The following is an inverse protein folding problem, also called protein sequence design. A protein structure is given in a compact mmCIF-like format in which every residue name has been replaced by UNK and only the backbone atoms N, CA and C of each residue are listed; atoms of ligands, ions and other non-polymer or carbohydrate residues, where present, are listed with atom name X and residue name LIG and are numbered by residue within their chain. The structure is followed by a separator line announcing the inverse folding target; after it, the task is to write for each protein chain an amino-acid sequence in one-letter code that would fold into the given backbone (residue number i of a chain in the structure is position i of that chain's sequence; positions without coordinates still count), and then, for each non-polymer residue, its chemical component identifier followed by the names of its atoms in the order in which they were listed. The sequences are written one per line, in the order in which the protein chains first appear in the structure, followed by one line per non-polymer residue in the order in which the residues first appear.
data_IF_330789670794
#
_entry.id   IF_330789670794
#
_cell.length_a   1.000
_cell.length_b   1.000
_cell.length_c   1.000
_cell.angle_alpha   90.00
_cell.angle_beta   90.00
_cell.angle_gamma   90.00
#
_symmetry.space_group_name_H-M   'P 1'
#
loop_
_entity.id
_entity.type
_entity.pdbx_description
1 polymer ?
#
# COMPACT_ATOMS: atom_id res chain seq x y z
N UNK A 1 17.02 2.92 35.13
CA UNK A 1 16.50 3.42 33.30
C UNK A 1 14.60 2.79 33.38
N UNK A 2 14.12 3.87 32.33
CA UNK A 2 12.84 3.95 32.05
C UNK A 2 12.61 2.36 30.80
N UNK A 3 11.65 2.03 30.93
CA UNK A 3 11.68 1.04 30.48
C UNK A 3 10.67 1.83 29.32
N UNK A 4 10.70 0.85 28.42
CA UNK A 4 10.04 1.12 26.82
C UNK A 4 8.57 0.48 27.69
N UNK A 5 7.20 1.35 27.30
CA UNK A 5 5.81 1.25 27.02
C UNK A 5 5.85 -0.37 26.48
N UNK A 6 4.88 -0.93 26.74
CA UNK A 6 4.07 -2.37 26.13
C UNK A 6 3.81 -2.34 24.78
N UNK A 7 3.27 -0.95 24.33
CA UNK A 7 2.95 -0.41 22.52
C UNK A 7 4.64 -0.16 21.65
N UNK A 8 5.38 0.81 22.58
CA UNK A 8 6.47 0.66 22.33
C UNK A 8 7.72 -0.40 21.75
N UNK A 9 7.44 -1.73 23.02
CA UNK A 9 8.14 -2.71 22.80
C UNK A 9 7.46 -3.77 21.68
N UNK A 10 6.45 -3.26 21.25
CA UNK A 10 5.61 -3.93 20.42
C UNK A 10 5.66 -3.40 18.99
N UNK A 11 5.69 -2.12 18.84
CA UNK A 11 6.20 -1.26 18.16
C UNK A 11 8.02 -1.29 17.53
N UNK A 12 8.49 -1.69 18.49
CA UNK A 12 10.56 -1.83 18.15
C UNK A 12 10.58 -3.46 18.03
N UNK A 13 10.10 -4.21 18.06
CA UNK A 13 9.86 -5.39 18.68
C UNK A 13 11.20 -6.10 17.20
N UNK A 14 11.09 -5.40 15.89
CA UNK A 14 12.39 -5.73 14.74
C UNK A 14 13.33 -5.32 15.46
N UNK A 15 13.65 -4.46 16.31
CA UNK A 15 14.76 -3.54 16.47
C UNK A 15 15.36 -4.12 17.86
N UNK A 16 14.51 -4.22 18.56
CA UNK A 16 15.23 -5.50 19.69
C UNK A 16 15.64 -6.82 19.62
N UNK A 17 14.69 -7.17 18.67
CA UNK A 17 15.40 -8.80 17.95
C UNK A 17 16.42 -8.74 17.37
N UNK A 18 17.04 -7.84 16.83
CA UNK A 18 18.10 -7.65 16.14
C UNK A 18 19.21 -6.86 16.74
N UNK A 19 18.91 -7.06 18.18
CA UNK A 19 19.93 -6.22 18.96
C UNK A 19 20.30 -4.89 18.87
N UNK A 20 19.25 -4.22 18.49
CA UNK A 20 19.70 -2.37 18.40
C UNK A 20 19.11 -1.56 19.06
N UNK A 21 18.23 -1.92 19.91
CA UNK A 21 18.17 -1.66 21.53
C UNK A 21 17.04 -2.93 21.91
N UNK A 22 17.37 -2.45 23.60
CA UNK A 22 16.81 -3.30 24.34
C UNK A 22 14.99 -2.90 24.80
N UNK A 23 15.06 -3.61 26.04
CA UNK A 23 13.49 -3.60 26.27
C UNK A 23 13.53 -1.85 26.77
N UNK A 24 14.66 -1.08 27.44
CA UNK A 24 14.87 0.09 28.18
C UNK A 24 15.32 2.10 27.18
N UNK A 25 14.51 2.34 27.23
CA UNK A 25 14.74 3.49 26.62
C UNK A 25 16.18 3.74 26.77
N UNK A 26 16.91 3.88 25.44
CA UNK A 26 18.68 4.05 25.41
C UNK A 26 18.67 5.96 26.43
N UNK A 27 19.98 5.14 26.96
CA UNK A 27 20.39 6.81 27.82
C UNK A 27 20.75 7.71 26.71
N UNK A 28 21.34 7.24 25.68
CA UNK A 28 21.40 8.65 24.24
C UNK A 28 20.21 8.40 23.71
N UNK A 29 19.26 8.53 23.31
CA UNK A 29 18.08 8.86 22.25
C UNK A 29 18.67 9.69 21.08
N UNK A 30 19.90 10.13 20.87
CA UNK A 30 20.57 11.36 19.71
C UNK A 30 20.99 10.52 18.42
N UNK A 31 20.93 9.44 18.94
CA UNK A 31 21.83 8.30 17.89
C UNK A 31 21.21 8.00 16.76
N UNK A 32 21.73 7.42 15.41
CA UNK A 32 21.30 7.42 14.52
C UNK A 32 20.55 6.29 14.69
N UNK A 33 20.69 5.04 15.36
CA UNK A 33 20.01 3.98 15.26
C UNK A 33 18.67 4.14 15.48
N UNK A 34 18.42 4.93 17.09
CA UNK A 34 17.10 5.24 18.18
C UNK A 34 16.52 6.73 17.00
N UNK A 35 17.43 7.06 15.96
CA UNK A 35 16.45 8.28 15.20
C UNK A 35 15.87 7.60 14.44
N UNK A 36 16.46 6.78 13.65
CA UNK A 36 16.19 5.57 12.51
C UNK A 36 14.46 4.72 12.95
N UNK A 37 15.16 4.62 13.90
CA UNK A 37 14.17 3.28 14.49
C UNK A 37 12.53 3.93 14.92
N UNK A 38 12.72 5.50 15.38
CA UNK A 38 11.48 5.93 15.98
C UNK A 38 10.59 6.07 14.90
N UNK A 39 11.66 6.81 14.02
CA UNK A 39 10.87 7.09 12.43
C UNK A 39 10.21 5.91 11.71
N UNK A 40 11.05 4.84 11.80
CA UNK A 40 11.30 3.68 10.21
C UNK A 40 11.36 3.06 11.03
N UNK A 41 10.28 2.17 11.92
CA UNK A 41 10.57 0.82 12.75
C UNK A 41 9.95 -0.28 12.17
N UNK A 42 9.41 -0.04 10.97
CA UNK A 42 9.41 -1.56 10.08
C UNK A 42 10.86 -1.21 8.81
N UNK A 43 11.87 -0.65 9.24
CA UNK A 43 13.05 -0.56 8.21
C UNK A 43 14.42 -0.93 8.88
N UNK A 44 14.21 -1.90 10.07
CA UNK A 44 15.67 -2.20 10.89
C UNK A 44 16.27 -3.29 9.61
N UNK A 45 15.76 -3.64 9.26
CA UNK A 45 16.45 -4.26 7.83
C UNK A 45 18.05 -3.26 7.02
N UNK A 46 17.21 -2.20 7.01
CA UNK A 46 18.46 -0.85 6.92
C UNK A 46 19.69 -1.15 7.76
N UNK A 47 19.34 -1.18 8.85
CA UNK A 47 20.35 -0.91 10.07
C UNK A 47 21.58 -2.12 9.91
N UNK A 48 20.40 -3.34 9.94
CA UNK A 48 21.11 -4.44 9.22
C UNK A 48 22.05 -4.20 8.46
N UNK A 49 21.82 -3.80 7.38
CA UNK A 49 22.93 -3.99 5.83
C UNK A 49 23.73 -3.04 6.48
N UNK A 50 23.57 -1.55 6.99
CA UNK A 50 25.29 -0.90 7.75
C UNK A 50 25.47 -1.72 8.76
N UNK A 51 25.23 -2.24 9.38
CA UNK A 51 26.18 -3.21 10.72
C UNK A 51 26.83 -4.02 10.05
N UNK A 52 26.24 -4.98 8.64
CA UNK A 52 27.19 -5.77 7.98
C UNK A 52 28.37 -5.09 7.46
N UNK A 53 28.09 -4.02 6.75
CA UNK A 53 29.06 -2.94 6.04
C UNK A 53 29.94 -2.49 6.48
N UNK A 54 29.82 -1.82 7.90
CA UNK A 54 30.63 -1.39 8.76
C UNK A 54 31.51 -2.11 10.05
N UNK A 55 30.72 -3.75 10.35
CA UNK A 55 31.14 -4.74 11.50
C UNK A 55 30.34 -4.01 12.69
N UNK A 56 30.23 -3.45 12.52
CA UNK A 56 29.22 -2.77 14.45
C UNK A 56 28.25 -1.82 14.04
N UNK A 57 27.76 -1.76 15.14
CA UNK A 57 26.12 -0.77 14.75
C UNK A 57 26.75 0.94 14.47
N UNK A 58 25.82 1.30 13.64
CA UNK A 58 25.90 2.37 12.69
C UNK A 58 25.61 3.71 13.43
N UNK A 59 26.67 4.33 13.62
CA UNK A 59 26.62 6.17 13.98
C UNK A 59 26.71 7.02 13.08
N UNK A 60 26.74 8.28 13.51
CA UNK A 60 26.42 9.62 12.45
C UNK A 60 27.34 10.02 11.86
N UNK A 61 28.54 9.75 12.63
CA UNK A 61 29.78 9.69 11.64
C UNK A 61 30.27 8.40 10.58
N UNK A 62 29.49 7.81 10.82
CA UNK A 62 29.84 6.41 9.83
C UNK A 62 29.03 6.69 8.53
N UNK A 63 28.17 7.54 8.35
CA UNK A 63 27.30 7.75 7.27
C UNK A 63 28.52 8.67 6.28
N UNK A 64 29.61 7.94 5.59
CA UNK A 64 30.78 8.47 4.45
C UNK A 64 29.67 8.39 3.37
N UNK A 65 30.73 8.87 2.14
CA UNK A 65 29.74 8.82 0.52
C UNK A 65 30.08 7.54 0.38
N UNK A 66 31.16 6.85 0.91
CA UNK A 66 31.72 5.44 0.49
C UNK A 66 30.32 4.80 1.04
N UNK A 67 30.36 4.44 2.51
CA UNK A 67 29.31 3.64 2.98
C UNK A 67 27.69 3.97 2.38
N UNK A 68 27.56 4.83 2.29
CA UNK A 68 26.26 5.06 1.83
C UNK A 68 25.87 4.93 0.09
N UNK A 69 27.05 4.61 -0.70
CA UNK A 69 27.51 4.23 -1.89
C UNK A 69 27.42 2.50 -1.59
N UNK A 70 28.11 1.96 -0.74
CA UNK A 70 27.80 0.78 -0.55
C UNK A 70 26.32 0.19 0.19
N UNK A 71 25.93 0.42 0.92
CA UNK A 71 24.51 0.50 1.44
C UNK A 71 23.43 0.21 0.41
N UNK A 72 23.84 1.42 -0.66
CA UNK A 72 23.07 1.39 -1.89
C UNK A 72 22.77 0.33 -2.49
N UNK A 73 24.24 0.06 -3.00
CA UNK A 73 24.82 -1.38 -4.50
C UNK A 73 23.97 -2.42 -3.67
N UNK A 74 24.33 -3.01 -2.34
CA UNK A 74 23.73 -4.15 -1.62
C UNK A 74 22.58 -4.22 -1.34
N UNK A 75 21.23 -3.14 -1.57
CA UNK A 75 20.11 -2.93 -1.76
C UNK A 75 19.73 -2.90 -2.94
N UNK A 76 20.43 -2.60 -3.75
CA UNK A 76 20.40 -2.73 -5.50
C UNK A 76 20.19 -4.04 -5.67
N UNK A 77 21.64 -4.74 -5.16
CA UNK A 77 21.41 -6.68 -5.28
C UNK A 77 20.14 -7.23 -5.27
N UNK A 78 19.47 -6.93 -4.20
CA UNK A 78 18.32 -7.88 -4.08
C UNK A 78 17.13 -7.49 -3.74
N UNK A 79 16.80 -5.92 -3.36
CA UNK A 79 15.74 -5.42 -3.63
C UNK A 79 14.67 -5.11 -4.74
N UNK A 80 13.60 -4.98 -5.05
CA UNK A 80 13.27 -4.29 -5.97
C UNK A 80 13.60 -2.45 -6.07
N UNK A 81 13.67 -2.07 -7.41
CA UNK A 81 13.97 -0.85 -7.43
C UNK A 81 13.24 0.22 -6.65
N UNK A 82 11.57 0.33 -7.12
CA UNK A 82 10.99 1.23 -5.95
C UNK A 82 11.41 0.89 -4.62
N UNK A 83 11.58 -0.45 -3.90
CA UNK A 83 11.65 -0.54 -2.53
C UNK A 83 13.07 0.19 -2.24
N UNK A 84 14.41 -0.21 -3.18
CA UNK A 84 15.68 0.90 -3.12
C UNK A 84 15.30 2.39 -2.97
N UNK A 85 14.64 2.73 -4.20
CA UNK A 85 14.04 4.34 -4.04
C UNK A 85 13.12 4.42 -2.95
N UNK A 86 12.31 3.94 -2.28
CA UNK A 86 11.66 4.22 -0.98
C UNK A 86 12.85 4.36 0.34
N UNK A 87 13.74 3.29 0.26
CA UNK A 87 14.72 3.55 1.25
C UNK A 87 15.30 4.32 1.46
N UNK A 88 16.09 4.69 -0.05
CA UNK A 88 16.65 6.29 -0.07
C UNK A 88 16.07 7.41 0.12
N UNK A 89 14.76 7.40 -0.34
CA UNK A 89 14.04 8.59 0.43
C UNK A 89 14.14 8.82 1.32
N UNK A 90 13.85 7.83 2.66
CA UNK A 90 14.12 7.97 3.70
C UNK A 90 14.98 8.17 4.46
N UNK A 91 16.10 7.45 3.98
CA UNK A 91 17.37 8.03 4.79
C UNK A 91 17.92 9.62 4.61
N UNK A 92 17.65 10.17 3.32
CA UNK A 92 17.75 11.22 2.78
C UNK A 92 17.17 12.11 3.54
N UNK A 93 15.65 12.00 3.76
CA UNK A 93 14.90 12.44 4.66
C UNK A 93 15.70 12.98 6.40
N UNK A 94 16.06 11.84 6.80
CA UNK A 94 16.72 11.79 8.02
C UNK A 94 18.14 12.14 7.92
N UNK A 95 18.80 12.25 6.80
CA UNK A 95 20.30 13.09 6.70
C UNK A 95 19.98 14.32 6.97
N UNK A 96 18.85 14.61 6.18
CA UNK A 96 18.54 16.12 5.96
C UNK A 96 18.50 17.05 7.01
N UNK A 97 17.72 15.92 7.64
CA UNK A 97 16.53 16.95 9.21
C UNK A 97 17.94 16.72 9.79
N UNK A 98 18.69 16.47 10.03
CA UNK A 98 20.03 15.91 11.02
C UNK A 98 21.20 16.37 11.17
N UNK A 99 21.70 17.13 9.48
CA UNK A 99 23.02 17.23 9.10
C UNK A 99 23.47 18.46 9.46
N UNK A 100 22.74 19.71 10.20
CA UNK A 100 23.22 20.78 10.89
C UNK A 100 23.54 20.63 12.21
N UNK A 101 23.33 19.48 13.18
CA UNK A 101 23.29 18.74 14.26
C UNK A 101 24.30 17.84 14.75
N UNK A 102 24.29 17.03 13.18
CA UNK A 102 24.99 15.50 13.55
C UNK A 102 26.22 15.47 12.63
N UNK A 103 27.60 14.72 13.21
CA UNK A 103 28.78 14.63 12.57
C UNK A 103 28.65 13.77 11.09
N UNK A 104 27.86 14.32 10.41
CA UNK A 104 27.53 13.52 9.25
C UNK A 104 28.74 13.92 8.24
N UNK A 105 29.59 12.63 7.43
CA UNK A 105 30.56 12.99 6.78
C UNK A 105 30.50 12.96 5.64
N UNK A 106 29.32 12.13 5.02
CA UNK A 106 28.82 12.55 3.29
C UNK A 106 28.75 13.99 2.98
N UNK A 107 28.87 14.01 2.13
CA UNK A 107 28.89 15.29 1.61
C UNK A 107 27.75 15.77 0.43
N UNK A 108 27.99 14.29 -0.12
CA UNK A 108 27.24 14.28 -1.60
C UNK A 108 25.84 13.01 -1.26
N UNK A 109 25.52 13.08 -0.38
CA UNK A 109 24.59 11.71 0.09
C UNK A 109 22.81 12.33 -0.56
N UNK A 110 22.94 13.44 -1.16
CA UNK A 110 21.75 14.14 -1.67
C UNK A 110 21.39 13.65 -2.42
N UNK A 111 22.85 13.14 -3.57
CA UNK A 111 23.25 12.74 -5.40
C UNK A 111 23.02 10.81 -4.69
N UNK A 112 23.93 10.95 -4.36
CA UNK A 112 24.29 9.03 -3.82
C UNK A 112 23.00 8.49 -3.82
N UNK A 113 21.67 9.28 -3.12
CA UNK A 113 20.35 8.59 -2.52
C UNK A 113 19.28 9.03 -3.65
N UNK A 114 19.82 9.08 -4.76
CA UNK A 114 18.79 9.42 -5.66
C UNK A 114 18.37 8.14 -6.31
N UNK A 115 17.61 7.83 -6.87
CA UNK A 115 16.81 6.41 -6.86
C UNK A 115 15.42 6.85 -8.13
N UNK A 116 15.74 6.34 -9.25
CA UNK A 116 14.71 6.60 -10.19
C UNK A 116 13.21 5.91 -9.67
N UNK A 117 11.87 6.14 -10.05
CA UNK A 117 10.93 5.44 -9.98
C UNK A 117 10.81 4.91 -11.29
N UNK A 118 10.59 3.10 -11.03
CA UNK A 118 10.27 2.30 -12.14
C UNK A 118 9.29 2.33 -12.18
N UNK A 119 8.52 2.06 -13.40
CA UNK A 119 7.13 1.76 -13.41
C UNK A 119 6.60 0.23 -13.32
N UNK A 120 5.47 0.28 -12.40
CA UNK A 120 4.64 -1.28 -12.04
C UNK A 120 3.60 -1.03 -12.93
N UNK A 121 3.39 -2.12 -13.66
CA UNK A 121 1.82 -2.75 -13.83
C UNK A 121 1.61 -3.11 -12.88
N UNK A 122 0.13 -2.93 -13.02
CA UNK A 122 -0.60 -3.63 -11.90
C UNK A 122 -2.04 -4.50 -12.46
N UNK A 123 -2.97 -5.46 -11.84
CA UNK A 123 -3.51 -6.46 -12.17
C UNK A 123 -4.74 -5.36 -12.09
N UNK A 124 -6.03 -5.63 -12.58
CA UNK A 124 -7.09 -5.28 -12.01
C UNK A 124 -8.76 -6.55 -12.33
N UNK A 125 -9.42 -7.13 -11.40
CA UNK A 125 -10.14 -7.76 -12.29
C UNK A 125 -11.18 -7.23 -12.90
N UNK A 126 -11.80 -7.88 -14.37
CA UNK A 126 -13.28 -7.62 -14.63
C UNK A 126 -14.36 -8.02 -14.16
N UNK A 127 -15.74 -7.77 -14.74
CA UNK A 127 -16.67 -7.55 -14.17
C UNK A 127 -17.24 -8.99 -13.94
N UNK A 128 -16.98 -9.65 -15.08
CA UNK A 128 -17.72 -11.22 -14.87
C UNK A 128 -16.38 -12.00 -13.51
N UNK A 129 -15.28 -11.55 -13.53
CA UNK A 129 -14.15 -12.04 -12.51
C UNK A 129 -15.06 -11.50 -10.80
N UNK A 130 -15.35 -10.79 -10.97
CA UNK A 130 -15.96 -9.88 -9.63
C UNK A 130 -17.17 -10.94 -9.67
N UNK A 131 -18.11 -10.86 -10.55
CA UNK A 131 -19.21 -11.94 -10.36
C UNK A 131 -18.91 -13.52 -9.50
N UNK A 132 -18.01 -13.88 -10.28
CA UNK A 132 -17.45 -15.05 -9.80
C UNK A 132 -16.61 -15.41 -8.56
N UNK A 133 -16.29 -14.28 -7.99
CA UNK A 133 -16.09 -14.37 -6.85
C UNK A 133 -17.75 -13.47 -5.66
N UNK A 134 -18.00 -12.63 -6.39
CA UNK A 134 -19.47 -12.67 -5.74
C UNK A 134 -20.11 -13.72 -5.17
N UNK A 135 -20.28 -14.38 -6.55
CA UNK A 135 -20.96 -15.95 -6.29
C UNK A 135 -20.54 -17.02 -5.51
N UNK A 136 -19.35 -16.63 -5.42
CA UNK A 136 -18.72 -18.16 -4.58
C UNK A 136 -19.16 -18.00 -3.03
N UNK A 137 -18.97 -19.38 -2.82
CA UNK A 137 -19.63 -20.08 -1.32
C UNK A 137 -18.70 -19.98 -0.68
N UNK A 138 -18.29 -19.66 0.31
CA UNK A 138 -16.84 -19.33 1.64
C UNK A 138 -17.32 -20.80 1.88
N UNK A 139 -16.38 -21.48 2.07
CA UNK A 139 -16.41 -22.24 3.42
C UNK A 139 -16.14 -22.14 4.89
N UNK A 140 -15.46 -20.87 4.82
CA UNK A 140 -15.09 -20.50 6.47
C UNK A 140 -15.37 -19.28 6.42
N UNK A 141 -16.32 -18.65 8.10
CA UNK A 141 -15.99 -17.36 8.08
C UNK A 141 -15.08 -16.51 7.99
N UNK A 142 -13.86 -16.88 7.91
CA UNK A 142 -12.71 -16.28 7.16
C UNK A 142 -12.63 -16.31 5.25
N UNK A 143 -13.16 -16.75 4.84
CA UNK A 143 -13.38 -17.26 3.45
C UNK A 143 -14.62 -15.82 2.99
N UNK A 144 -15.13 -15.99 3.85
CA UNK A 144 -17.05 -14.96 3.84
C UNK A 144 -16.75 -13.44 4.17
N UNK A 145 -15.25 -13.46 5.34
CA UNK A 145 -15.12 -11.94 5.36
C UNK A 145 -14.55 -11.59 4.61
N UNK A 146 -13.14 -12.34 3.98
CA UNK A 146 -12.30 -12.10 3.58
C UNK A 146 -12.66 -11.73 1.35
N UNK A 147 -14.44 -12.16 1.30
CA UNK A 147 -14.41 -12.46 0.12
C UNK A 147 -15.19 -11.03 0.40
N UNK A 148 -16.08 -10.67 1.04
CA UNK A 148 -16.94 -9.28 1.69
C UNK A 148 -15.73 -8.31 1.52
N UNK A 149 -15.08 -8.02 2.26
CA UNK A 149 -14.46 -7.11 2.49
C UNK A 149 -13.75 -6.55 0.93
N UNK A 150 -13.13 -8.15 0.14
CA UNK A 150 -12.57 -7.08 -0.92
C UNK A 150 -13.86 -6.97 -1.91
N UNK A 151 -14.77 -7.57 -1.97
CA UNK A 151 -16.05 -6.52 -3.06
C UNK A 151 -16.20 -5.50 -2.82
N UNK A 152 -16.38 -5.08 -1.01
CA UNK A 152 -16.54 -3.88 -0.54
C UNK A 152 -15.70 -2.89 -1.05
N UNK A 153 -14.38 -3.06 -1.08
CA UNK A 153 -13.03 -2.44 -1.58
C UNK A 153 -13.00 -1.92 -3.44
N UNK A 154 -13.71 -3.43 -3.76
CA UNK A 154 -14.01 -3.49 -5.59
C UNK A 154 -14.67 -2.36 -6.12
N UNK A 155 -15.73 -2.31 -5.17
CA UNK A 155 -17.34 -1.45 -5.44
C UNK A 155 -17.05 0.04 -5.08
N UNK A 156 -16.87 0.38 -3.89
CA UNK A 156 -16.52 1.21 -3.48
C UNK A 156 -15.44 2.29 -3.55
N UNK A 157 -14.12 1.19 -4.03
CA UNK A 157 -12.67 2.22 -3.69
C UNK A 157 -12.02 2.18 -2.77
N UNK A 158 -12.65 2.01 -1.67
CA UNK A 158 -12.15 2.27 0.05
C UNK A 158 -11.01 1.65 -0.64
N UNK A 159 -10.16 1.69 0.76
CA UNK A 159 -8.67 1.14 1.42
C UNK A 159 -9.66 0.30 2.56
N UNK A 160 -8.66 -1.07 2.47
CA UNK A 160 -8.89 -2.46 3.14
C UNK A 160 -9.17 -2.01 4.41
N UNK A 161 -8.46 -1.17 4.92
CA UNK A 161 -8.45 -0.94 6.43
C UNK A 161 -10.00 0.07 6.44
N UNK A 162 -10.57 0.80 5.60
CA UNK A 162 -11.73 1.79 5.91
C UNK A 162 -13.06 0.72 5.51
N UNK A 163 -12.72 0.01 4.44
CA UNK A 163 -14.19 -1.12 4.58
C UNK A 163 -14.47 -1.91 5.65
N UNK A 164 -13.52 -2.58 6.51
CA UNK A 164 -13.53 -3.29 7.69
C UNK A 164 -14.14 -1.93 8.82
N UNK A 165 -14.20 -1.35 8.76
CA UNK A 165 -15.51 -0.74 9.68
C UNK A 165 -16.20 0.10 9.14
N UNK A 166 -16.96 -0.29 7.82
CA UNK A 166 -17.68 0.20 7.11
C UNK A 166 -18.97 -0.68 7.51
N UNK A 167 -20.68 0.05 7.90
CA UNK A 167 -21.80 -0.09 8.37
C UNK A 167 -22.80 0.21 7.61
N UNK A 168 -24.27 -0.45 7.66
CA UNK A 168 -25.00 0.34 6.85
C UNK A 168 -25.50 1.76 7.20
N UNK A 169 -24.97 1.85 8.66
CA UNK A 169 -24.97 3.25 9.31
C UNK A 169 -24.39 4.30 8.37
N UNK A 170 -23.31 4.08 7.46
CA UNK A 170 -22.35 4.85 6.43
C UNK A 170 -23.36 5.04 5.50
N UNK A 171 -25.01 4.65 4.63
CA UNK A 171 -25.43 4.95 3.96
C UNK A 171 -26.45 5.82 3.81
N UNK A 172 -26.49 6.86 3.46
CA UNK A 172 -27.11 7.91 3.39
C UNK A 172 -27.99 8.39 2.32
N UNK A 173 -28.97 8.92 1.96
CA UNK A 173 -29.83 9.52 1.20
C UNK A 173 -29.38 10.63 0.45
N UNK A 174 -29.10 10.73 -0.70
CA UNK A 174 -28.86 11.90 -1.87
C UNK A 174 -29.85 11.91 -2.53
N UNK A 175 -31.03 12.87 -2.38
CA UNK A 175 -32.27 13.07 -3.25
C UNK A 175 -33.01 11.97 -2.98
N UNK A 176 -33.21 11.04 -4.60
CA UNK A 176 -33.56 9.78 -4.29
C UNK A 176 -32.98 8.88 -4.71
N UNK A 177 -31.40 8.80 -4.80
CA UNK A 177 -30.23 7.93 -4.30
C UNK A 177 -30.22 7.76 -3.35
N UNK A 178 -29.25 6.92 -3.16
CA UNK A 178 -28.44 6.61 -1.80
C UNK A 178 -26.84 6.54 -2.42
N UNK A 179 -25.98 7.22 -1.22
CA UNK A 179 -24.71 7.27 -0.79
C UNK A 179 -23.87 6.61 -0.01
N UNK A 180 -22.84 5.63 0.06
CA UNK A 180 -21.72 5.53 0.32
C UNK A 180 -21.18 6.56 1.53
N UNK A 181 -21.21 7.29 2.44
CA UNK A 181 -20.43 8.37 3.02
C UNK A 181 -19.38 7.71 4.22
N UNK A 182 -18.40 8.34 4.21
CA UNK A 182 -17.36 7.86 4.99
C UNK A 182 -16.13 8.78 5.28
N UNK A 183 -15.47 8.55 6.21
CA UNK A 183 -14.08 9.24 6.52
C UNK A 183 -13.05 8.62 6.10
N UNK A 184 -11.87 8.37 5.48
CA UNK A 184 -11.40 7.29 5.27
C UNK A 184 -9.92 7.95 6.28
N UNK A 185 -9.34 6.67 7.22
CA UNK A 185 -8.11 7.11 8.30
C UNK A 185 -7.32 7.72 7.95
N UNK A 186 -6.78 7.47 6.65
CA UNK A 186 -4.92 8.47 6.45
C UNK A 186 -5.36 9.52 5.98
N UNK A 187 -6.54 10.13 5.23
CA UNK A 187 -6.78 11.31 4.15
C UNK A 187 -8.15 11.27 5.03
N UNK A 188 -8.17 12.48 6.20
CA UNK A 188 -9.47 12.69 6.75
C UNK A 188 -10.50 14.06 6.08
N UNK A 189 -10.96 13.66 4.86
CA UNK A 189 -12.19 14.19 3.56
C UNK A 189 -12.82 13.48 3.52
N UNK A 190 -13.80 13.55 3.66
CA UNK A 190 -15.21 12.75 3.87
C UNK A 190 -15.73 12.40 2.31
N UNK A 191 -15.64 11.37 1.82
CA UNK A 191 -16.30 10.24 0.71
C UNK A 191 -17.30 10.39 0.46
N UNK A 192 -17.67 10.29 -0.63
CA UNK A 192 -19.10 10.00 -1.16
C UNK A 192 -19.15 9.11 -2.19
N UNK A 193 -20.04 7.53 -2.20
CA UNK A 193 -19.99 6.80 -3.64
C UNK A 193 -21.06 6.57 -3.59
N UNK A 194 -21.68 6.23 -4.86
CA UNK A 194 -22.90 5.41 -5.42
C UNK A 194 -22.94 4.31 -4.51
N UNK A 195 -24.40 3.96 -4.43
CA UNK A 195 -24.54 3.06 -3.43
C UNK A 195 -24.69 1.51 -4.77
N UNK A 196 -23.63 0.44 -4.55
CA UNK A 196 -23.50 -0.49 -5.58
C UNK A 196 -24.59 -1.31 -5.23
N UNK A 197 -25.79 -2.28 -5.78
CA UNK A 197 -26.57 -3.13 -5.03
C UNK A 197 -25.94 -4.13 -5.19
N UNK A 198 -24.73 -4.63 -4.70
CA UNK A 198 -24.34 -5.52 -3.39
C UNK A 198 -23.74 -5.28 -2.09
N UNK A 199 -23.90 -3.60 -1.84
CA UNK A 199 -23.38 -3.24 -0.89
C UNK A 199 -24.21 -3.40 0.71
N UNK A 200 -25.05 -3.18 0.46
CA UNK A 200 -25.73 -3.60 1.59
C UNK A 200 -25.80 -5.22 2.35
N UNK A 201 -26.40 -6.20 1.22
CA UNK A 201 -25.93 -7.77 1.71
C UNK A 201 -24.42 -7.42 2.37
N UNK A 202 -23.49 -6.90 1.77
CA UNK A 202 -22.04 -7.23 2.09
C UNK A 202 -21.84 -6.78 3.57
N UNK A 203 -22.69 -5.11 3.84
CA UNK A 203 -22.49 -4.69 5.04
C UNK A 203 -23.63 -4.94 5.91
N UNK A 204 -24.27 -5.82 5.55
CA UNK A 204 -25.53 -6.72 6.92
C UNK A 204 -24.75 -7.68 7.47
N UNK A 205 -23.43 -8.39 6.98
CA UNK A 205 -23.09 -9.25 7.61
C UNK A 205 -22.05 -9.02 9.04
N UNK A 206 -22.46 -9.92 10.04
CA UNK A 206 -21.28 -9.27 11.46
C UNK A 206 -20.43 -10.11 11.29
N UNK A 207 -19.53 -10.15 12.09
CA UNK A 207 -18.00 -11.24 12.23
C UNK A 207 -17.76 -11.36 13.71
N UNK A 208 -17.43 -12.62 14.37
CA UNK A 208 -16.20 -12.44 15.27
C UNK A 208 -15.18 -11.74 15.04
N UNK A 209 -14.65 -10.84 15.94
CA UNK A 209 -13.47 -10.08 16.35
C UNK A 209 -12.49 -10.85 15.62
N UNK A 210 -12.19 -12.61 16.14
CA UNK A 210 -10.96 -12.82 15.61
C UNK A 210 -11.05 -13.01 14.37
N UNK A 211 -12.13 -12.90 13.51
CA UNK A 211 -11.85 -12.89 12.05
C UNK A 211 -12.02 -11.32 11.43
N UNK A 212 -12.01 -10.42 12.29
CA UNK A 212 -12.14 -9.10 11.58
C UNK A 212 -10.44 -8.65 12.60
N UNK A 213 -9.67 -9.25 12.45
CA UNK A 213 -8.16 -9.05 12.86
C UNK A 213 -7.23 -9.34 12.59
N UNK A 214 -7.39 -10.47 11.52
CA UNK A 214 -6.58 -10.85 10.61
C UNK A 214 -5.71 -10.07 9.73
N UNK A 215 -4.23 -10.55 10.00
CA UNK A 215 -3.36 -10.03 9.21
C UNK A 215 -3.42 -9.43 7.81
N UNK A 216 -3.68 -8.40 7.30
CA UNK A 216 -3.49 -8.23 5.56
C UNK A 216 -2.61 -9.20 5.04
N UNK A 217 -1.52 -9.91 5.33
CA UNK A 217 -0.95 -11.26 4.67
C UNK A 217 -1.59 -12.15 4.57
N UNK A 218 -2.07 -12.46 5.70
CA UNK A 218 -2.91 -13.17 5.32
C UNK A 218 -4.50 -13.54 4.75
N UNK A 219 -5.06 -12.22 4.88
CA UNK A 219 -6.10 -12.06 4.23
C UNK A 219 -5.78 -12.05 2.52
N UNK A 220 -4.79 -11.39 2.02
CA UNK A 220 -4.12 -11.54 0.79
C UNK A 220 -3.85 -13.43 0.29
N UNK A 221 -3.49 -14.08 1.48
CA UNK A 221 -3.62 -15.56 1.10
C UNK A 221 -4.98 -16.26 0.81
N UNK A 222 -5.71 -15.64 1.79
CA UNK A 222 -7.19 -16.36 1.64
C UNK A 222 -7.57 -15.65 -0.06
N UNK A 223 -7.52 -14.66 -0.10
CA UNK A 223 -8.16 -13.71 -1.62
C UNK A 223 -7.68 -14.51 -2.37
N UNK A 224 -6.24 -15.02 -2.37
CA UNK A 224 -5.49 -15.42 -3.71
C UNK A 224 -6.63 -17.21 -3.61
N UNK A 225 -6.80 -17.64 -2.32
CA UNK A 225 -7.13 -19.36 -2.71
C UNK A 225 -9.17 -18.70 -3.08
N UNK A 226 -9.18 -17.96 -2.88
CA UNK A 226 -11.31 -17.86 -3.15
C UNK A 226 -10.64 -17.22 -4.94
N UNK A 227 -9.93 -16.39 -5.61
CA UNK A 227 -9.36 -16.09 -6.43
C UNK A 227 -9.06 -17.45 -7.42
N UNK A 228 -8.55 -18.61 -6.81
CA UNK A 228 -8.07 -19.51 -7.37
C UNK A 228 -9.05 -20.63 -7.67
N UNK A 229 -9.71 -21.18 -6.83
CA UNK A 229 -11.31 -21.59 -6.22
C UNK A 229 -12.33 -21.03 -7.33
N UNK A 230 -12.42 -19.35 -7.91
CA UNK A 230 -12.98 -19.07 -8.69
C UNK A 230 -12.83 -19.31 -10.27
N UNK A 231 -11.35 -19.72 -10.45
CA UNK A 231 -11.11 -19.71 -11.94
C UNK A 231 -10.48 -19.06 -12.35
N UNK A 232 -9.54 -17.80 -11.76
CA UNK A 232 -9.03 -16.83 -11.85
C UNK A 232 -7.79 -17.29 -12.56
N UNK A 233 -7.27 -18.46 -13.33
CA UNK A 233 -6.13 -18.74 -13.75
C UNK A 233 -5.68 -18.27 -14.71
N UNK A 234 -6.22 -17.25 -15.64
CA UNK A 234 -5.39 -16.61 -16.65
C UNK A 234 -4.14 -16.10 -16.73
N UNK A 235 -3.43 -17.03 -17.76
CA UNK A 235 -1.73 -16.16 -17.73
C UNK A 235 -2.23 -14.23 -17.98
N UNK A 236 -1.26 -13.99 -17.07
CA UNK A 236 -1.08 -12.48 -17.33
C UNK A 236 0.19 -11.72 -17.36
N UNK A 237 0.82 -10.54 -18.30
CA UNK A 237 2.05 -10.52 -18.35
C UNK A 237 1.89 -9.01 -17.65
N UNK A 238 3.10 -8.85 -16.28
CA UNK A 238 3.07 -7.95 -15.82
C UNK A 238 4.51 -7.02 -15.43
N UNK A 239 5.35 -6.19 -15.43
CA UNK A 239 6.05 -5.28 -15.14
C UNK A 239 5.87 -4.65 -13.89
N UNK A 240 6.79 -5.81 -13.01
CA UNK A 240 7.25 -5.14 -11.70
C UNK A 240 8.85 -5.71 -11.18
N UNK A 241 9.60 -5.20 -10.60
CA UNK A 241 10.63 -4.84 -10.47
C UNK A 241 11.92 -4.81 -11.23
N UNK A 242 10.98 -4.24 -11.77
CA UNK A 242 12.22 -3.79 -13.32
C UNK A 242 12.48 -5.00 -14.58
N UNK A 243 11.43 -6.13 -14.71
CA UNK A 243 11.24 -6.84 -15.66
C UNK A 243 10.07 -7.26 -15.87
N UNK A 244 9.79 -8.14 -16.60
CA UNK A 244 8.14 -8.63 -17.05
C UNK A 244 8.11 -9.88 -16.22
N UNK A 245 7.24 -10.39 -15.92
CA UNK A 245 7.17 -11.21 -15.33
C UNK A 245 5.14 -12.27 -15.68
N UNK A 246 5.61 -13.34 -16.02
CA UNK A 246 3.92 -14.11 -16.74
C UNK A 246 4.02 -14.68 -15.60
N UNK A 247 2.38 -14.73 -14.86
CA UNK A 247 2.26 -15.79 -14.12
C UNK A 247 0.50 -15.62 -13.73
N UNK A 248 -0.15 -16.73 -13.16
CA UNK A 248 -1.80 -16.51 -12.98
C UNK A 248 -1.81 -15.55 -11.98
N UNK A 249 -3.53 -15.11 -12.88
CA UNK A 249 -3.62 -14.07 -12.13
C UNK A 249 -4.18 -13.90 -10.88
N UNK A 250 -4.34 -15.11 -10.35
CA UNK A 250 -4.98 -15.37 -9.32
C UNK A 250 -3.51 -14.99 -8.03
N UNK A 251 -2.43 -15.34 -8.50
CA UNK A 251 -0.90 -15.32 -7.35
C UNK A 251 -0.75 -14.25 -7.37
N UNK A 252 -1.05 -13.17 -8.35
CA UNK A 252 -1.41 -11.63 -8.57
C UNK A 252 -1.64 -10.43 -7.22
N UNK A 253 -2.68 -11.49 -7.34
CA UNK A 253 -3.81 -10.86 -6.24
C UNK A 253 -3.41 -10.13 -4.93
N UNK A 254 -3.81 -8.73 -4.81
CA UNK A 254 -3.77 -8.56 -3.33
C UNK A 254 -4.61 -7.76 -2.39
N UNK A 255 -4.60 -7.22 -1.45
CA UNK A 255 -5.36 -6.40 -0.91
C UNK A 255 -5.73 -4.72 -2.03
N UNK A 256 -4.55 -4.54 -2.51
CA UNK A 256 -5.35 -3.50 -3.50
C UNK A 256 -5.54 -3.66 -5.06
N UNK A 257 -5.63 -4.85 -5.18
CA UNK A 257 -6.02 -5.26 -6.61
C UNK A 257 -8.02 -4.72 -6.39
N UNK A 258 -8.36 -4.18 -5.45
CA UNK A 258 -9.86 -3.93 -5.13
C UNK A 258 -9.88 -2.67 -5.69
N UNK A 259 -9.24 -2.03 -5.30
CA UNK A 259 -9.30 -0.13 -5.63
C UNK A 259 -9.06 -0.10 -6.94
N UNK A 260 -7.91 -0.76 -7.61
CA UNK A 260 -7.81 -1.27 -9.05
C UNK A 260 -8.63 -0.91 -9.88
N UNK A 261 -9.53 -2.43 -9.21
CA UNK A 261 -10.44 -2.92 -10.13
C UNK A 261 -11.61 -1.74 -9.83
N UNK A 262 -11.89 -1.01 -8.89
CA UNK A 262 -12.79 -0.03 -9.10
C UNK A 262 -12.32 0.95 -9.70
N UNK A 263 -11.24 1.81 -9.88
CA UNK A 263 -10.81 2.47 -10.61
C UNK A 263 -10.87 2.12 -12.27
N UNK A 264 -10.33 1.26 -12.30
CA UNK A 264 -10.24 0.67 -14.03
C UNK A 264 -11.52 0.39 -14.68
N UNK A 265 -12.75 0.10 -13.96
CA UNK A 265 -13.65 -0.31 -14.14
C UNK A 265 -14.44 1.00 -14.40
N UNK A 266 -14.41 1.93 -13.38
CA UNK A 266 -15.65 3.45 -13.91
C UNK A 266 -14.27 4.18 -14.84
N UNK A 267 -12.97 3.91 -15.13
CA UNK A 267 -12.22 4.77 -16.26
C UNK A 267 -12.67 4.15 -17.55
N UNK A 268 -12.92 2.57 -17.76
CA UNK A 268 -13.34 2.33 -18.32
C UNK A 268 -15.03 2.65 -19.04
N UNK A 269 -15.49 2.51 -18.43
CA UNK A 269 -16.90 2.84 -18.17
C UNK A 269 -17.32 5.06 -18.62
N UNK A 270 -16.23 5.65 -19.04
CA UNK A 270 -15.87 7.03 -19.18
C UNK A 270 -16.54 7.91 -17.97
N UNK A 271 -16.56 7.59 -16.57
CA UNK A 271 -16.22 8.72 -15.56
C UNK A 271 -15.20 9.15 -15.81
N UNK A 272 -15.00 10.32 -15.25
CA UNK A 272 -14.04 11.27 -15.19
C UNK A 272 -12.60 10.92 -14.23
N UNK A 273 -11.48 11.42 -14.53
CA UNK A 273 -10.76 10.58 -13.54
C UNK A 273 -10.54 11.71 -11.95
N UNK A 274 -11.50 12.30 -12.25
CA UNK A 274 -11.30 13.90 -10.97
C UNK A 274 -12.81 13.52 -10.31
N UNK A 275 -13.78 12.55 -10.63
CA UNK A 275 -14.58 12.00 -9.95
C UNK A 275 -14.27 10.87 -9.03
N UNK A 276 -13.42 9.88 -10.18
CA UNK A 276 -12.58 8.89 -9.75
C UNK A 276 -11.57 9.20 -8.72
N UNK A 277 -11.10 10.33 -8.60
CA UNK A 277 -10.22 10.47 -7.73
C UNK A 277 -10.89 11.44 -6.32
N UNK A 278 -12.02 11.67 -6.12
CA UNK A 278 -12.93 11.55 -5.18
C UNK A 278 -13.66 11.02 -4.36
N UNK A 279 -14.31 9.82 -5.22
CA UNK A 279 -14.69 8.88 -5.16
C UNK A 279 -13.57 8.10 -4.15
N UNK A 280 -12.50 8.12 -4.67
CA UNK A 280 -11.11 7.14 -4.08
C UNK A 280 -10.62 8.03 -3.06
N UNK A 281 -11.16 8.89 -2.62
CA UNK A 281 -10.54 9.63 -1.23
C UNK A 281 -8.75 10.47 -1.71
N UNK A 282 -8.72 10.49 -2.84
CA UNK A 282 -7.71 10.60 -3.28
C UNK A 282 -7.30 12.52 -3.34
N UNK A 283 -8.18 13.48 -3.07
CA UNK A 283 -8.26 14.53 -3.10
C UNK A 283 -7.57 15.66 -1.95
N UNK A 284 -6.10 16.58 -2.24
CA UNK A 284 -6.13 17.36 -1.52
C UNK A 284 -6.52 18.86 -1.54
N UNK A 285 -7.22 19.38 -0.10
CA UNK A 285 -7.24 20.68 0.28
C UNK A 285 -8.35 21.11 -1.26
N UNK A 286 -9.31 20.35 -1.60
CA UNK A 286 -10.62 19.94 -2.25
C UNK A 286 -9.90 19.77 -3.71
N UNK A 287 -8.99 19.50 -4.47
CA UNK A 287 -8.23 19.73 -5.58
C UNK A 287 -8.13 17.82 -5.93
N UNK A 288 -8.56 17.16 -6.86
CA UNK A 288 -8.08 16.33 -7.24
C UNK A 288 -7.11 15.77 -7.41
N UNK A 289 -6.45 14.51 -6.92
CA UNK A 289 -4.84 14.28 -7.07
C UNK A 289 -4.67 13.15 -8.14
N UNK A 290 -4.99 13.63 -9.55
CA UNK A 290 -4.84 12.83 -11.04
C UNK A 290 -3.77 12.35 -10.94
N UNK A 291 -2.76 12.51 -10.70
CA UNK A 291 -1.38 11.71 -10.79
C UNK A 291 -1.64 10.01 -10.37
N UNK A 292 -2.07 10.39 -8.74
CA UNK A 292 -2.11 9.35 -7.73
C UNK A 292 -3.86 8.63 -8.42
N UNK A 293 -4.45 8.94 -9.05
CA UNK A 293 -6.17 8.13 -9.36
C UNK A 293 -5.46 7.43 -10.60
N UNK A 294 -4.74 8.08 -11.70
CA UNK A 294 -3.78 7.51 -12.48
C UNK A 294 -3.09 6.21 -12.18
N UNK A 295 -2.50 5.77 -10.97
CA UNK A 295 -1.58 4.72 -10.71
C UNK A 295 -2.34 3.67 -10.40
N UNK A 296 -4.01 3.75 -10.37
CA UNK A 296 -4.63 2.84 -10.21
C UNK A 296 -5.13 2.26 -11.34
N UNK A 297 -5.29 2.91 -12.19
CA UNK A 297 -6.28 2.91 -13.36
C UNK A 297 -5.34 2.05 -14.71
N UNK A 298 -5.36 0.43 -14.39
CA UNK A 298 -4.85 -0.53 -14.89
C UNK A 298 -4.60 -0.73 -16.54
N UNK A 299 -5.85 -0.20 -17.06
CA UNK A 299 -6.33 -0.42 -18.39
C UNK A 299 -6.38 1.00 -19.19
N UNK A 300 -6.14 1.65 -19.69
CA UNK A 300 -6.13 2.60 -20.82
C UNK A 300 -7.65 2.72 -21.68
N UNK A 301 -8.00 3.50 -21.43
CA UNK A 301 -9.58 4.09 -22.34
C UNK A 301 -8.95 3.74 -23.85
N UNK A 302 -9.64 2.44 -24.35
CA UNK A 302 -9.88 2.33 -25.63
C UNK A 302 -9.95 3.54 -26.27
N UNK A 303 -9.06 3.61 -27.54
CA UNK A 303 -9.59 5.06 -28.37
C UNK A 303 -11.27 4.55 -29.42
N UNK A 304 -12.36 5.12 -28.84
CA UNK A 304 -13.27 5.43 -29.22
C UNK A 304 -13.13 5.45 -31.10
N UNK A 305 -14.56 5.09 -31.70
CA UNK A 305 -14.46 5.16 -33.51
C UNK A 305 -14.37 6.25 -33.40
N UNK A 306 -15.10 7.61 -32.69
CA UNK A 306 -14.93 8.72 -33.04
C UNK A 306 -13.54 9.58 -33.52
N UNK A 307 -12.59 8.92 -31.90
CA UNK A 307 -11.23 9.42 -32.66
C UNK A 307 -10.69 8.71 -33.88
N UNK A 308 -11.13 7.50 -34.18
CA UNK A 308 -9.85 7.09 -35.53
C UNK A 308 -10.81 8.01 -37.05
N UNK A 309 -11.96 8.55 -36.35
CA UNK A 309 -13.30 8.87 -37.39
C UNK A 309 -12.40 10.43 -37.78
N UNK A 310 -11.29 11.10 -36.91
CA UNK A 310 -11.07 12.47 -36.98
C UNK A 310 -9.80 12.59 -37.90
N UNK A 311 -8.96 11.21 -37.99
CA UNK A 311 -7.52 10.31 -38.51
C UNK A 311 -8.40 9.54 -40.12
N UNK A 312 -9.34 9.99 -40.55
CA UNK A 312 -9.81 9.62 -41.79
C UNK A 312 -10.08 10.54 -42.56
#
# INVERSE_FOLDING_TARGET
MKQLTLEQQQRFSSAIKHGFVTKDVPTDTHTFVWTWIKKHPNRVTTLVRLRNILGRVPRWEDLTDDVISDLKDDMEFDLAPNSVRTICAELKAVLNRNKATKPIRSKTFGNLLKAKKVPVQNIYLTRHELQKIHDYKPKSERERYVKNIFLIEAITGARNVDCRRMSLANIQKYGEEEVLVYVPQKHPVEVTVPVHKWLKELLVQDYPEQVKSIRISYFCKVLKWICFQCGIRNKVVVFRGGRSITDEKWKLIGSHCGRRTFATLLSTSHVSIEDISDMMGHSNANKPNIEMTSGYICERRKLGKSVFALFK
#
